data_IF_920225414652
#
_entry.id   IF_920225414652
#
_cell.length_a   1.000
_cell.length_b   1.000
_cell.length_c   1.000
_cell.angle_alpha   90.00
_cell.angle_beta   90.00
_cell.angle_gamma   90.00
#
_symmetry.space_group_name_H-M   'P 1'
#
loop_
_entity.id
_entity.type
_entity.pdbx_description
1 polymer ?
#
# COMPACT_ATOMS: atom_id res chain seq x y z
N UNK A 1 -14.61 8.35 -22.66
CA UNK A 1 -12.83 7.60 -22.61
C UNK A 1 -12.95 6.66 -21.66
N UNK A 2 -11.98 6.03 -21.52
CA UNK A 2 -11.57 4.60 -20.43
C UNK A 2 -11.71 5.37 -19.15
N UNK A 3 -12.75 4.68 -18.33
CA UNK A 3 -12.77 5.38 -16.66
C UNK A 3 -11.72 4.78 -16.00
N UNK A 4 -10.54 4.14 -16.12
CA UNK A 4 -9.20 4.66 -15.77
C UNK A 4 -8.70 6.33 -15.56
N UNK A 5 -8.90 6.85 -16.80
CA UNK A 5 -8.24 7.62 -17.58
C UNK A 5 -9.35 9.48 -16.76
N UNK A 6 -10.70 8.98 -16.76
CA UNK A 6 -11.53 10.27 -16.47
C UNK A 6 -11.26 9.85 -14.86
N UNK A 7 -10.71 8.94 -14.27
CA UNK A 7 -11.02 8.32 -12.46
C UNK A 7 -9.32 9.62 -12.33
N UNK A 8 -8.57 9.13 -12.88
CA UNK A 8 -7.02 9.53 -12.92
C UNK A 8 -6.97 11.39 -12.96
N UNK A 9 -7.88 11.90 -14.02
CA UNK A 9 -7.81 13.24 -14.12
C UNK A 9 -9.04 13.89 -13.50
N UNK A 10 -10.21 13.25 -12.88
CA UNK A 10 -10.60 13.76 -12.24
C UNK A 10 -10.19 13.89 -10.46
N UNK A 11 -9.40 12.66 -9.82
CA UNK A 11 -8.81 12.36 -8.92
C UNK A 11 -7.87 13.69 -8.53
N UNK A 12 -7.01 13.76 -9.77
CA UNK A 12 -5.44 14.82 -9.96
C UNK A 12 -6.26 16.64 -9.85
N UNK A 13 -7.66 16.44 -10.46
CA UNK A 13 -7.75 17.58 -10.42
C UNK A 13 -8.29 17.96 -9.04
N UNK A 14 -9.14 17.15 -8.01
CA UNK A 14 -9.59 17.62 -6.52
C UNK A 14 -8.52 17.51 -6.02
N UNK A 15 -7.20 17.27 -5.97
CA UNK A 15 -5.83 17.64 -5.03
C UNK A 15 -5.63 18.67 -5.28
N UNK A 16 -5.72 19.51 -6.42
CA UNK A 16 -5.62 20.63 -6.63
C UNK A 16 -4.15 21.29 -7.49
N UNK A 17 -3.90 22.45 -7.62
CA UNK A 17 -2.98 23.20 -8.39
C UNK A 17 -1.87 23.16 -7.16
N UNK A 18 -2.03 23.06 -6.10
CA UNK A 18 -1.20 23.34 -5.09
C UNK A 18 -0.16 22.10 -4.24
N UNK A 19 -0.62 21.17 -4.34
CA UNK A 19 -0.25 19.98 -4.12
C UNK A 19 1.26 19.94 -5.13
N UNK A 20 2.79 20.55 -5.11
CA UNK A 20 3.10 20.24 -4.95
C UNK A 20 3.57 18.91 -5.98
N UNK A 21 3.81 18.23 -6.73
CA UNK A 21 4.38 16.63 -7.19
C UNK A 21 5.02 16.02 -5.82
N UNK A 22 5.98 16.87 -5.17
CA UNK A 22 6.78 16.80 -3.53
C UNK A 22 6.42 16.39 -2.73
N UNK A 23 4.79 17.09 -2.30
CA UNK A 23 4.11 16.75 -1.28
C UNK A 23 3.93 15.10 -1.48
N UNK A 24 3.36 14.63 -2.32
CA UNK A 24 2.85 13.08 -2.67
C UNK A 24 4.07 12.70 -2.22
N UNK A 25 4.94 12.68 -2.82
CA UNK A 25 6.23 11.66 -2.68
C UNK A 25 6.53 11.47 -1.03
N UNK A 26 6.74 12.70 -0.44
CA UNK A 26 7.03 12.76 1.10
C UNK A 26 5.36 12.45 1.54
N UNK A 27 4.45 12.30 1.19
CA UNK A 27 3.07 11.41 1.83
C UNK A 27 2.87 10.00 1.74
N UNK A 28 3.66 9.64 0.48
CA UNK A 28 3.78 8.41 0.47
C UNK A 28 5.02 7.43 1.28
N UNK A 29 5.90 8.09 1.61
CA UNK A 29 7.49 8.25 2.13
C UNK A 29 7.05 7.53 3.63
N UNK A 30 6.26 8.63 3.99
CA UNK A 30 5.61 8.84 5.60
C UNK A 30 4.81 7.91 5.62
N UNK A 31 3.90 7.45 4.59
CA UNK A 31 2.96 6.55 4.62
C UNK A 31 3.40 5.31 4.69
N UNK A 32 4.79 4.67 3.72
CA UNK A 32 5.20 3.17 4.17
C UNK A 32 6.07 3.32 5.07
N UNK A 33 6.70 4.13 5.43
CA UNK A 33 7.61 4.13 7.24
C UNK A 33 6.47 3.89 8.00
N UNK A 34 5.50 4.17 8.25
CA UNK A 34 4.11 3.85 9.54
C UNK A 34 4.15 2.48 9.24
N UNK A 35 3.59 1.95 8.50
CA UNK A 35 3.47 0.52 8.06
C UNK A 35 4.67 -0.06 8.70
N UNK A 36 6.12 -0.14 8.13
CA UNK A 36 7.22 -0.48 8.72
C UNK A 36 7.28 -0.28 10.02
N UNK A 37 7.33 0.61 10.46
CA UNK A 37 6.59 0.72 11.88
C UNK A 37 6.46 0.12 12.93
N UNK A 38 5.08 -0.01 12.21
CA UNK A 38 3.83 -0.81 13.05
C UNK A 38 4.25 -2.43 13.08
N UNK A 39 4.61 -3.05 11.50
CA UNK A 39 5.03 -4.12 11.56
C UNK A 39 6.32 -4.37 12.16
N UNK A 40 7.24 -3.94 12.33
CA UNK A 40 8.62 -4.06 13.79
C UNK A 40 7.98 -3.40 15.01
N UNK A 41 7.13 -2.55 15.44
CA UNK A 41 7.02 -2.41 16.57
C UNK A 41 5.68 -3.52 17.52
N UNK A 42 5.25 -3.55 16.77
CA UNK A 42 3.89 -4.77 17.19
C UNK A 42 4.27 -6.58 16.69
N UNK A 43 4.52 -6.28 15.38
CA UNK A 43 5.25 -7.63 14.81
C UNK A 43 6.22 -8.24 15.31
N UNK A 44 7.54 -7.80 15.92
CA UNK A 44 8.21 -8.41 16.04
C UNK A 44 8.44 -9.37 17.11
N UNK A 45 8.47 -8.57 18.41
CA UNK A 45 8.32 -9.06 19.87
C UNK A 45 7.33 -9.90 19.71
N UNK A 46 5.70 -10.21 18.93
CA UNK A 46 5.00 -11.07 19.26
C UNK A 46 5.34 -12.51 17.92
N UNK A 47 5.99 -12.12 17.24
CA UNK A 47 6.41 -13.25 16.40
C UNK A 47 8.09 -14.04 17.36
N UNK A 48 8.88 -13.29 17.83
CA UNK A 48 9.50 -13.46 18.53
C UNK A 48 9.84 -14.56 19.57
N UNK A 49 8.41 -14.16 20.84
CA UNK A 49 8.09 -15.08 21.90
C UNK A 49 7.61 -16.17 21.11
N UNK A 50 6.96 -16.51 19.81
CA UNK A 50 6.61 -17.31 19.47
C UNK A 50 7.04 -18.55 18.93
N UNK A 51 8.61 -18.00 18.13
CA UNK A 51 9.39 -18.95 17.00
C UNK A 51 10.13 -17.68 16.36
N UNK A 52 11.44 -17.43 17.47
CA UNK A 52 12.57 -17.31 16.83
C UNK A 52 13.28 -17.45 15.35
N UNK A 53 12.78 -18.32 15.17
CA UNK A 53 13.37 -19.05 13.92
C UNK A 53 12.49 -18.99 12.99
N UNK A 54 11.05 -18.62 12.73
CA UNK A 54 10.03 -18.44 12.09
C UNK A 54 10.78 -16.20 11.53
N UNK A 55 10.59 -15.84 12.68
CA UNK A 55 10.93 -14.74 13.30
C UNK A 55 11.99 -13.69 12.23
N UNK A 56 13.38 -14.45 12.08
CA UNK A 56 14.49 -14.49 11.46
C UNK A 56 14.02 -14.74 10.18
N UNK A 57 13.65 -15.52 9.62
CA UNK A 57 13.04 -15.71 8.24
C UNK A 57 12.18 -15.04 7.51
N UNK A 58 11.01 -14.08 8.58
CA UNK A 58 10.26 -12.97 7.82
C UNK A 58 11.10 -11.83 8.25
N UNK A 59 12.11 -11.52 8.96
CA UNK A 59 13.01 -10.26 8.91
C UNK A 59 13.94 -10.26 7.24
N UNK A 60 14.45 -11.46 7.55
CA UNK A 60 15.21 -11.80 5.89
C UNK A 60 14.09 -11.21 5.00
N UNK A 61 13.12 -12.12 4.58
CA UNK A 61 12.29 -11.76 3.77
C UNK A 61 11.71 -10.42 3.32
N UNK A 62 11.20 -9.96 4.37
CA UNK A 62 10.72 -8.53 4.42
C UNK A 62 11.50 -6.95 4.50
N UNK A 63 12.66 -7.31 5.13
CA UNK A 63 13.90 -6.03 4.64
C UNK A 63 14.32 -6.52 3.04
N UNK A 64 14.16 -7.85 2.84
CA UNK A 64 14.43 -7.62 1.16
C UNK A 64 13.51 -7.20 0.11
N UNK A 65 12.13 -7.30 0.89
CA UNK A 65 11.18 -6.81 0.06
C UNK A 65 11.29 -5.27 0.14
N UNK A 66 11.35 -4.41 1.22
CA UNK A 66 11.35 -3.44 1.63
C UNK A 66 12.81 -2.46 0.92
N UNK A 67 13.88 -3.19 0.62
CA UNK A 67 14.85 -2.59 0.05
C UNK A 67 14.62 -2.55 -1.32
N UNK A 68 13.86 -3.94 -2.12
CA UNK A 68 13.32 -3.44 -3.49
C UNK A 68 12.12 -2.64 -3.57
N UNK A 69 11.39 -2.26 -2.37
CA UNK A 69 10.48 -0.82 -2.42
C UNK A 69 10.95 0.01 -2.68
N UNK A 70 11.98 0.36 -1.98
CA UNK A 70 12.57 1.54 -1.83
C UNK A 70 14.06 1.91 -3.36
N UNK A 71 14.45 0.65 -3.30
CA UNK A 71 14.69 1.02 -4.58
C UNK A 71 14.36 1.13 -6.01
N UNK A 72 13.41 0.51 -6.62
CA UNK A 72 12.70 1.41 -7.35
C UNK A 72 11.71 2.07 -6.86
N UNK A 73 11.19 2.47 -5.92
CA UNK A 73 10.67 4.02 -5.89
C UNK A 73 11.66 5.50 -5.92
N UNK A 74 13.03 5.24 -5.33
CA UNK A 74 14.22 6.07 -5.38
C UNK A 74 14.51 5.94 -7.02
N UNK A 75 14.44 5.00 -7.80
CA UNK A 75 14.49 4.79 -9.15
C UNK A 75 13.61 5.64 -10.02
N UNK A 76 12.14 5.73 -9.88
CA UNK A 76 11.63 5.95 -10.25
C UNK A 76 11.35 7.65 -9.88
N UNK A 77 12.08 8.21 -9.12
CA UNK A 77 11.84 9.32 -8.21
C UNK A 77 12.73 10.60 -9.07
N UNK A 78 14.55 9.52 -9.13
CA UNK A 78 15.47 10.34 -9.46
C UNK A 78 15.48 9.66 -11.33
N UNK A 79 15.03 8.91 -11.66
CA UNK A 79 15.78 8.42 -13.01
C UNK A 79 14.57 9.58 -13.93
N UNK A 80 15.22 10.40 -15.14
CA UNK A 80 14.28 10.85 -15.56
C UNK A 80 13.70 10.10 -17.15
N UNK A 81 12.75 10.55 -17.53
CA UNK A 81 11.58 10.35 -18.20
C UNK A 81 12.00 9.53 -19.92
N UNK A 82 13.07 10.26 -20.08
CA UNK A 82 13.97 9.77 -21.74
C UNK A 82 13.28 11.32 -22.15
N UNK A 83 13.88 11.12 -23.58
CA UNK A 83 13.70 11.91 -24.86
C UNK A 83 12.85 11.44 -25.38
N UNK A 84 11.69 12.33 -25.88
CA UNK A 84 11.09 11.72 -27.54
C UNK A 84 12.19 11.39 -28.43
N UNK A 85 12.37 10.80 -29.77
CA UNK A 85 12.78 10.82 -30.75
C UNK A 85 12.56 12.12 -31.73
N UNK A 86 13.57 13.11 -31.96
CA UNK A 86 13.13 14.43 -32.42
C UNK A 86 12.35 13.72 -33.77
N UNK A 87 10.94 14.87 -33.33
CA UNK A 87 9.76 15.11 -34.63
C UNK A 87 8.31 14.45 -34.08
N UNK A 88 8.60 13.82 -32.90
CA UNK A 88 6.97 13.26 -32.21
C UNK A 88 6.67 13.71 -31.61
N UNK A 89 5.46 14.27 -31.58
CA UNK A 89 4.62 15.49 -30.51
C UNK A 89 3.71 14.01 -29.96
N UNK A 90 4.22 13.96 -28.41
CA UNK A 90 3.27 13.09 -27.63
C UNK A 90 3.41 13.89 -26.30
N UNK A 91 2.19 14.27 -25.81
CA UNK A 91 2.51 15.11 -24.42
C UNK A 91 2.45 14.10 -23.11
N UNK A 92 3.61 14.82 -22.58
CA UNK A 92 4.17 13.67 -21.39
C UNK A 92 3.15 13.37 -20.60
N UNK A 93 2.95 12.22 -20.46
CA UNK A 93 1.65 11.47 -18.91
C UNK A 93 2.72 11.81 -18.06
N UNK A 94 2.18 12.71 -17.20
CA UNK A 94 2.72 13.43 -15.92
C UNK A 94 2.43 12.11 -15.07
N UNK A 95 3.09 11.09 -14.46
CA UNK A 95 3.26 10.41 -13.15
C UNK A 95 3.20 11.13 -11.83
N UNK A 96 1.57 12.31 -11.22
CA UNK A 96 1.79 12.84 -10.21
C UNK A 96 2.36 12.41 -9.15
N UNK A 97 2.84 11.15 -9.27
CA UNK A 97 2.71 10.48 -7.63
C UNK A 97 4.56 10.12 -7.52
N UNK A 98 5.29 10.05 -8.81
CA UNK A 98 6.68 9.91 -8.52
C UNK A 98 7.98 11.63 -8.48
N UNK A 99 6.95 12.57 -8.77
CA UNK A 99 7.56 13.45 -9.12
C UNK A 99 8.57 13.86 -10.23
N UNK A 100 7.62 13.22 -11.52
CA UNK A 100 8.44 12.58 -12.38
C UNK A 100 7.82 12.36 -13.22
N UNK A 101 8.11 12.36 -14.71
CA UNK A 101 6.96 11.84 -15.97
C UNK A 101 7.57 10.15 -15.70
N UNK A 102 7.07 9.22 -16.16
CA UNK A 102 6.97 7.58 -16.47
C UNK A 102 7.22 7.79 -17.92
N UNK A 103 8.25 7.67 -18.37
CA UNK A 103 8.92 7.40 -19.96
C UNK A 103 9.62 6.29 -20.13
N UNK A 104 10.47 6.17 -21.35
CA UNK A 104 11.24 5.22 -21.48
C UNK A 104 12.27 4.09 -19.94
N UNK A 105 12.68 4.95 -19.67
CA UNK A 105 13.91 4.58 -19.00
C UNK A 105 13.58 4.34 -17.77
N UNK A 106 12.26 4.84 -17.20
CA UNK A 106 11.84 4.73 -15.62
C UNK A 106 10.92 3.72 -15.21
N UNK A 107 9.97 3.70 -16.99
CA UNK A 107 8.57 2.84 -16.12
C UNK A 107 9.05 1.20 -16.02
N UNK A 108 10.12 0.80 -16.52
CA UNK A 108 10.34 -0.21 -15.54
C UNK A 108 10.20 -0.12 -13.70
N UNK A 109 11.07 0.65 -13.70
CA UNK A 109 11.34 0.97 -12.28
C UNK A 109 9.66 0.99 -11.98
N UNK A 110 8.91 1.91 -12.37
CA UNK A 110 7.65 2.30 -11.42
C UNK A 110 6.71 1.32 -11.80
N UNK A 111 7.03 0.27 -12.29
CA UNK A 111 5.96 -0.73 -12.69
C UNK A 111 6.52 -1.89 -11.48
N UNK A 112 7.53 -2.42 -11.32
CA UNK A 112 8.47 -3.23 -10.50
C UNK A 112 7.96 -2.74 -8.59
N UNK A 113 8.23 -1.08 -8.67
CA UNK A 113 7.54 -0.19 -7.27
C UNK A 113 6.22 -1.04 -7.18
N UNK A 114 5.28 -0.93 -8.18
CA UNK A 114 4.05 -1.04 -7.82
C UNK A 114 3.93 -2.51 -7.70
N UNK A 115 4.52 -3.58 -8.09
CA UNK A 115 4.12 -4.93 -7.62
C UNK A 115 4.86 -5.61 -6.63
N UNK A 116 6.80 -4.70 -6.24
CA UNK A 116 7.14 -5.05 -4.93
C UNK A 116 6.15 -4.23 -3.66
N UNK A 117 5.58 -3.54 -3.72
CA UNK A 117 4.63 -2.57 -2.83
C UNK A 117 3.58 -3.58 -2.55
N UNK A 118 2.95 -4.17 -3.76
CA UNK A 118 1.73 -5.33 -3.92
C UNK A 118 2.23 -6.57 -3.22
N UNK A 119 3.36 -7.05 -3.37
CA UNK A 119 3.89 -7.94 -2.23
C UNK A 119 3.94 -7.53 -1.21
N UNK A 120 4.75 -6.72 -1.10
CA UNK A 120 5.60 -6.51 0.66
C UNK A 120 3.56 -5.93 1.48
N UNK A 121 3.07 -5.77 1.06
CA UNK A 121 2.06 -4.99 1.55
C UNK A 121 0.96 -6.66 1.69
N UNK A 122 1.11 -7.53 0.70
CA UNK A 122 0.32 -8.80 0.85
C UNK A 122 1.11 -9.63 2.12
N UNK A 123 2.44 -10.27 2.33
CA UNK A 123 3.26 -10.57 2.93
C UNK A 123 3.05 -9.88 4.20
N UNK A 124 2.91 -8.22 4.64
CA UNK A 124 2.77 -7.67 5.67
C UNK A 124 0.99 -8.31 6.32
N UNK A 125 -0.04 -8.20 5.41
CA UNK A 125 -1.36 -8.98 5.64
C UNK A 125 -1.46 -10.08 6.39
N UNK A 126 -0.71 -11.20 5.43
CA UNK A 126 -0.93 -12.37 5.48
C UNK A 126 0.13 -12.80 7.34
N UNK A 127 0.71 -12.10 7.50
CA UNK A 127 1.56 -12.09 8.44
C UNK A 127 1.05 -11.77 9.90
N UNK A 128 0.09 -10.58 9.31
CA UNK A 128 -0.28 -9.77 10.80
C UNK A 128 -1.69 -10.47 10.62
N UNK A 129 -2.62 -10.53 10.09
CA UNK A 129 -3.76 -11.37 10.04
C UNK A 129 -3.97 -12.43 11.39
N UNK A 130 -2.65 -13.07 11.85
CA UNK A 130 -2.89 -13.99 12.91
C UNK A 130 -2.48 -13.00 14.73
N UNK A 131 -1.90 -11.98 14.35
CA UNK A 131 -1.53 -11.25 15.37
C UNK A 131 -2.63 -10.92 15.41
N UNK A 132 -3.05 -9.82 14.55
CA UNK A 132 -5.03 -9.14 14.30
C UNK A 132 -5.94 -10.04 15.23
N UNK A 133 -6.11 -11.59 14.77
CA UNK A 133 -7.26 -12.35 15.26
C UNK A 133 -7.18 -12.30 16.74
N UNK A 134 -5.41 -12.94 17.40
CA UNK A 134 -5.72 -12.88 18.62
C UNK A 134 -5.53 -11.96 19.75
N UNK A 135 -5.37 -10.34 18.89
CA UNK A 135 -5.91 -9.19 19.72
C UNK A 135 -7.04 -8.72 19.92
N UNK A 136 -7.69 -9.21 18.80
CA UNK A 136 -9.46 -8.94 18.70
C UNK A 136 -10.45 -9.90 19.37
N UNK A 137 -9.77 -11.44 19.41
CA UNK A 137 -10.31 -12.53 19.80
C UNK A 137 -9.66 -13.14 20.96
N UNK A 138 -9.25 -12.39 22.11
CA UNK A 138 -8.63 -13.20 23.24
C UNK A 138 -9.22 -14.32 23.72
N UNK A 139 -8.70 -15.17 24.32
CA UNK A 139 -9.15 -16.00 24.75
C UNK A 139 -10.30 -15.90 26.12
N UNK A 140 -11.18 -15.86 26.17
CA UNK A 140 -12.13 -15.47 27.27
C UNK A 140 -11.40 -15.80 28.15
N UNK A 141 -10.48 -15.53 29.51
CA UNK A 141 -10.60 -16.14 30.95
C UNK A 141 -11.78 -15.88 31.69
N UNK A 142 -12.18 -17.01 32.87
CA UNK A 142 -12.84 -16.80 33.49
C UNK A 142 -13.11 -15.36 34.71
N UNK A 143 -14.21 -14.83 33.69
CA UNK A 143 -14.17 -13.70 34.56
C UNK A 143 -14.31 -13.49 36.54
N UNK A 144 -13.28 -13.12 36.95
CA UNK A 144 -13.60 -12.84 38.77
C UNK A 144 -14.06 -11.29 38.42
N UNK A 145 -15.28 -11.01 38.05
CA UNK A 145 -16.22 -10.14 38.04
C UNK A 145 -16.49 -9.71 39.28
N UNK A 146 -16.00 -8.38 39.26
CA UNK A 146 -16.23 -7.56 40.92
C UNK A 146 -17.60 -7.04 40.34
N UNK A 147 -18.94 -7.74 40.31
CA UNK A 147 -20.19 -7.22 39.88
C UNK A 147 -20.36 -5.41 40.56
N UNK A 148 -20.48 -4.74 39.57
CA UNK A 148 -21.30 -3.09 39.82
C UNK A 148 -23.01 -3.52 40.92
N UNK A 149 -22.61 -3.32 41.80
CA UNK A 149 -23.81 -3.18 42.53
C UNK A 149 -25.03 -2.11 42.15
N UNK A 150 -26.23 -2.68 41.04
CA UNK A 150 -27.29 -1.68 40.42
C UNK A 150 -28.18 -1.70 41.79
N UNK A 151 -28.28 -0.56 41.95
CA UNK A 151 -29.36 -0.05 43.09
C UNK A 151 -30.42 0.92 42.06
N UNK A 152 -31.92 0.04 41.78
CA UNK A 152 -32.84 0.70 41.28
C UNK A 152 -32.64 0.68 39.87
N UNK A 153 -31.94 -0.09 39.52
CA UNK A 153 -32.06 -0.53 37.13
C UNK A 153 -32.11 0.78 36.58
N UNK A 154 -31.96 1.86 36.36
CA UNK A 154 -32.16 3.05 35.83
C UNK A 154 -30.80 4.04 35.69
N UNK A 155 -29.98 3.90 37.45
CA UNK A 155 -28.56 5.18 37.21
C UNK A 155 -27.89 3.74 37.31
N UNK A 156 -26.24 3.61 36.34
CA UNK A 156 -25.46 3.24 36.52
C UNK A 156 -24.55 4.75 37.32
N UNK A 157 -24.44 4.89 38.84
CA UNK A 157 -23.86 5.71 39.05
C UNK A 157 -22.50 5.48 39.05
N UNK A 158 -21.55 6.22 38.40
CA UNK A 158 -20.09 5.97 38.29
C UNK A 158 -19.60 6.23 39.58
N UNK A 159 -19.30 5.28 39.85
CA UNK A 159 -18.36 5.21 41.53
C UNK A 159 -17.31 6.62 41.76
N UNK A 160 -18.15 7.58 41.98
CA UNK A 160 -17.27 8.53 42.27
C UNK A 160 -17.00 8.68 43.59
N UNK A 161 -16.64 7.15 44.55
CA UNK A 161 -16.94 7.25 45.94
C UNK A 161 -15.06 7.56 45.71
N UNK A 162 -14.60 8.29 46.38
CA UNK A 162 -13.31 9.04 46.95
C UNK A 162 -12.56 7.72 46.92
N UNK A 163 -11.58 7.61 46.24
CA UNK A 163 -10.35 6.27 46.74
C UNK A 163 -9.80 6.78 47.66
N UNK A 164 -9.64 7.57 48.15
CA UNK A 164 -9.17 7.60 49.83
C UNK A 164 -9.75 6.68 50.83
N UNK A 165 -10.35 5.32 50.61
CA UNK A 165 -10.36 4.59 51.57
C UNK A 165 -9.78 3.46 50.99
N UNK A 166 -9.36 3.08 49.76
CA UNK A 166 -8.27 2.11 49.68
C UNK A 166 -6.55 2.22 49.56
N UNK A 167 -6.30 1.65 49.67
CA UNK A 167 -4.73 1.07 50.21
C UNK A 167 -3.81 1.52 49.00
N UNK A 168 -2.66 1.88 49.18
CA UNK A 168 -1.72 2.39 48.53
C UNK A 168 -1.57 1.14 47.46
N UNK A 169 -1.54 -0.38 47.73
CA UNK A 169 -2.14 -1.42 46.44
C UNK A 169 -2.87 -1.07 45.55
N UNK A 170 -3.83 -1.08 46.40
CA UNK A 170 -4.99 -1.45 45.59
C UNK A 170 -5.35 -0.05 44.50
N UNK A 171 -4.96 1.09 44.94
CA UNK A 171 -4.67 2.15 43.74
C UNK A 171 -3.57 1.98 42.79
N UNK A 172 -2.18 1.05 43.03
CA UNK A 172 -1.60 0.93 42.15
C UNK A 172 -1.81 -0.11 41.21
N UNK A 173 -3.07 -1.11 41.82
CA UNK A 173 -3.34 -2.02 40.86
C UNK A 173 -4.58 -2.05 39.67
N UNK A 174 -5.29 -0.92 40.25
CA UNK A 174 -6.10 -0.14 39.69
C UNK A 174 -5.39 0.91 38.58
N UNK A 175 -4.64 1.53 38.85
CA UNK A 175 -3.87 2.44 37.99
C UNK A 175 -3.26 1.28 36.71
N UNK A 176 -2.29 0.67 37.33
CA UNK A 176 -1.68 -0.83 36.15
C UNK A 176 -2.79 -1.51 35.36
N UNK A 177 -3.90 -1.70 35.97
CA UNK A 177 -5.16 -2.17 35.36
C UNK A 177 -5.42 -0.91 33.68
N UNK A 178 -5.78 -0.07 34.59
CA UNK A 178 -6.08 1.73 33.92
C UNK A 178 -4.86 1.77 32.49
N UNK A 179 -3.49 1.19 32.46
CA UNK A 179 -2.65 1.28 31.93
C UNK A 179 -2.78 0.68 30.94
N UNK A 180 -2.84 -1.16 31.45
CA UNK A 180 -3.13 -2.00 30.59
C UNK A 180 -4.13 -2.08 29.63
N UNK A 181 -5.33 -1.20 30.45
CA UNK A 181 -6.36 -1.51 28.98
C UNK A 181 -5.72 -0.38 27.92
N UNK A 182 -5.60 1.04 28.63
CA UNK A 182 -5.22 2.07 27.69
C UNK A 182 -4.01 1.47 26.69
N UNK A 183 -3.13 0.60 26.78
CA UNK A 183 -2.46 -0.01 26.01
C UNK A 183 -2.80 -0.78 25.06
N UNK A 184 -3.52 -1.88 25.45
CA UNK A 184 -4.66 -2.65 24.57
C UNK A 184 -5.54 -1.85 23.47
N UNK A 185 -6.02 -1.07 24.13
CA UNK A 185 -6.81 0.11 23.32
C UNK A 185 -5.70 1.01 21.88
N UNK A 186 -4.67 1.12 22.05
CA UNK A 186 -3.61 1.44 21.20
C UNK A 186 -3.24 0.65 20.41
N UNK A 187 -2.97 -0.85 20.97
CA UNK A 187 -2.58 -1.69 20.09
C UNK A 187 -3.72 -1.48 19.02
N UNK A 188 -4.56 -2.18 19.57
CA UNK A 188 -5.81 -2.29 18.56
C UNK A 188 -6.21 -1.28 17.12
N UNK A 189 -5.99 0.19 17.46
CA UNK A 189 -6.00 1.11 17.02
C UNK A 189 -4.71 1.10 16.16
N UNK A 190 -3.74 1.08 15.98
CA UNK A 190 -2.50 0.78 15.49
C UNK A 190 -2.85 -0.22 14.48
N UNK A 191 -3.37 -1.55 14.80
CA UNK A 191 -3.47 -2.51 14.08
C UNK A 191 -4.43 -2.29 13.12
N UNK A 192 -5.80 -1.57 13.30
CA UNK A 192 -6.91 -1.17 12.30
C UNK A 192 -6.11 -0.26 11.30
N UNK A 193 -5.24 0.69 12.16
CA UNK A 193 -4.90 1.84 10.97
C UNK A 193 -3.87 1.13 10.08
N UNK A 194 -2.96 0.35 10.36
CA UNK A 194 -2.36 -0.74 9.32
C UNK A 194 -2.89 -1.57 8.26
N UNK A 195 -3.84 -2.03 8.85
CA UNK A 195 -5.07 -2.89 8.32
C UNK A 195 -5.81 -2.40 6.81
N UNK A 196 -6.13 -1.14 7.28
CA UNK A 196 -7.47 0.01 6.81
C UNK A 196 -5.95 0.53 5.20
N UNK A 197 -5.11 0.93 5.67
CA UNK A 197 -4.09 1.43 4.52
C UNK A 197 -3.48 0.04 3.68
N UNK A 198 -3.38 -0.84 4.31
CA UNK A 198 -2.65 -2.21 3.49
C UNK A 198 -3.73 -2.61 2.42
N UNK A 199 -4.84 -2.78 2.64
CA UNK A 199 -6.14 -2.75 2.28
C UNK A 199 -6.37 -1.67 1.14
N UNK A 200 -6.69 -1.08 1.27
CA UNK A 200 -6.74 0.52 0.56
C UNK A 200 -5.25 0.18 -0.72
N UNK A 201 -3.97 0.32 -0.08
CA UNK A 201 -3.04 0.40 -0.61
C UNK A 201 -3.10 -1.05 -1.97
N UNK A 202 -3.14 -1.92 -1.61
CA UNK A 202 -3.40 -3.72 -2.37
C UNK A 202 -4.29 -2.81 -3.33
N UNK A 203 -5.56 -2.75 -2.98
CA UNK A 203 -6.55 -2.43 -4.04
C UNK A 203 -6.29 -1.56 -4.97
N UNK A 204 -6.00 -0.21 -4.42
CA UNK A 204 -5.69 0.83 -5.42
C UNK A 204 -4.22 0.39 -6.34
N UNK A 205 -3.15 0.26 -5.72
CA UNK A 205 -1.91 -0.35 -6.39
C UNK A 205 -1.71 -1.63 -7.51
N UNK A 206 -2.32 -3.07 -6.84
CA UNK A 206 -2.92 -3.80 -7.41
C UNK A 206 -3.82 -3.91 -8.77
N UNK A 207 -4.85 -2.79 -8.66
CA UNK A 207 -5.45 -2.64 -10.07
C UNK A 207 -4.79 -1.99 -10.99
N UNK A 208 -3.96 -0.91 -10.45
CA UNK A 208 -3.48 -0.54 -11.94
C UNK A 208 -2.08 -1.44 -11.93
N UNK A 209 -1.50 -2.15 -11.12
CA UNK A 209 -0.14 -2.71 -11.62
C UNK A 209 -0.87 -4.02 -12.79
N UNK A 210 -2.01 -4.58 -12.35
CA UNK A 210 -2.88 -5.34 -13.19
C UNK A 210 -2.65 -4.72 -14.64
N UNK A 211 -3.55 -3.48 -14.86
CA UNK A 211 -3.75 -2.68 -15.86
C UNK A 211 -2.43 -2.70 -16.46
N UNK A 212 -1.50 -2.08 -15.86
CA UNK A 212 -0.15 -1.74 -16.93
C UNK A 212 0.57 -3.36 -16.93
N UNK A 213 0.24 -4.41 -16.16
CA UNK A 213 0.78 -5.78 -17.04
C UNK A 213 -0.04 -5.83 -17.89
N UNK A 214 -1.08 -5.79 -18.10
CA UNK A 214 -1.94 -5.94 -19.92
C UNK A 214 -1.67 -4.88 -20.25
N UNK A 215 -1.03 -3.65 -20.84
CA UNK A 215 -0.66 -2.87 -21.74
C UNK A 215 1.05 -3.26 -22.04
N UNK A 216 1.94 -3.62 -20.95
CA UNK A 216 3.06 -4.38 -21.38
C UNK A 216 2.89 -5.96 -22.35
N UNK A 217 1.67 -6.47 -21.49
CA UNK A 217 1.40 -7.73 -22.64
C UNK A 217 0.85 -7.75 -24.05
N UNK A 218 0.60 -6.34 -24.38
CA UNK A 218 -0.13 -5.79 -25.52
C UNK A 218 1.27 -5.10 -26.34
N UNK A 219 2.33 -5.07 -25.90
CA UNK A 219 3.31 -4.11 -25.95
C UNK A 219 3.37 -2.86 -26.19
N UNK A 220 2.43 -1.87 -25.21
CA UNK A 220 1.83 -0.93 -25.00
C UNK A 220 2.54 0.11 -24.03
N UNK A 221 2.42 1.13 -23.94
CA UNK A 221 2.19 2.40 -22.80
C UNK A 221 1.46 2.29 -22.77
N UNK A 222 0.72 3.63 -21.57
CA UNK A 222 -0.61 4.22 -21.47
C UNK A 222 -0.80 4.97 -22.99
N UNK A 223 -0.21 5.61 -23.17
CA UNK A 223 -0.26 6.67 -24.29
C UNK A 223 -0.62 5.89 -25.66
N UNK A 224 0.30 4.85 -26.17
CA UNK A 224 0.53 4.06 -27.46
C UNK A 224 -1.10 3.63 -27.11
N UNK A 225 -1.23 2.50 -26.08
CA UNK A 225 -2.69 2.05 -26.11
C UNK A 225 -3.96 2.93 -26.42
N UNK A 226 -3.78 4.26 -25.83
CA UNK A 226 -4.96 5.46 -26.58
C UNK A 226 -4.64 5.95 -28.09
N UNK A 227 -3.68 5.99 -28.56
CA UNK A 227 -2.50 6.11 -29.60
C UNK A 227 -3.67 4.76 -30.83
N UNK A 228 -3.43 3.49 -29.87
CA UNK A 228 -3.81 2.38 -30.78
C UNK A 228 -5.23 2.27 -31.19
N UNK A 229 -5.87 2.54 -29.77
CA UNK A 229 -7.06 2.60 -29.70
C UNK A 229 -7.85 3.25 -30.32
N UNK A 230 -7.39 4.78 -30.82
CA UNK A 230 -8.00 5.56 -31.60
C UNK A 230 -7.82 5.09 -33.19
N UNK A 231 -6.50 4.75 -33.83
CA UNK A 231 -6.18 4.34 -35.35
C UNK A 231 -7.03 2.72 -35.51
N UNK A 232 -7.12 1.87 -34.15
CA UNK A 232 -8.36 0.84 -34.64
C UNK A 232 -9.53 1.34 -34.77
N UNK A 233 -10.45 2.39 -34.19
CA UNK A 233 -11.53 2.81 -34.53
C UNK A 233 -11.22 3.16 -36.04
N UNK A 234 -10.63 4.18 -36.50
CA UNK A 234 -10.24 4.51 -37.73
C UNK A 234 -10.00 3.80 -38.79
N UNK A 235 -8.92 2.43 -38.19
CA UNK A 235 -9.15 0.89 -39.21
C UNK A 235 -10.29 0.43 -39.78
N UNK A 236 -10.87 0.43 -38.62
CA UNK A 236 -12.51 -0.25 -38.48
C UNK A 236 -13.96 0.20 -39.16
N UNK A 237 -13.93 1.47 -39.16
CA UNK A 237 -14.73 2.77 -40.11
C UNK A 237 -14.08 2.13 -41.39
N UNK A 238 -12.98 1.81 -42.02
CA UNK A 238 -12.79 1.58 -43.60
C UNK A 238 -12.60 -0.17 -43.54
N UNK A 239 -13.50 -0.65 -42.48
CA UNK A 239 -13.53 -1.94 -42.85
C UNK A 239 -12.37 -2.86 -42.61
N UNK A 240 -10.84 -2.31 -42.22
CA UNK A 240 -9.67 -2.70 -42.35
C UNK A 240 -9.47 -3.07 -40.95
N UNK A 241 -8.45 -4.08 -40.76
CA UNK A 241 -7.70 -4.71 -39.30
C UNK A 241 -6.37 -3.54 -39.03
N UNK A 242 -5.99 -2.98 -37.91
CA UNK A 242 -5.14 -2.26 -37.63
C UNK A 242 -4.31 -3.63 -36.34
N UNK A 243 -2.93 -3.42 -36.63
CA UNK A 243 -2.09 -4.13 -35.79
C UNK A 243 -1.15 -3.29 -35.42
N UNK A 244 -1.56 -3.37 -33.92
CA UNK A 244 0.08 -2.84 -33.26
C UNK A 244 1.14 -2.94 -33.92
N UNK A 245 2.29 -2.28 -34.49
CA UNK A 245 3.83 -2.46 -35.02
C UNK A 245 4.48 -2.82 -33.88
N UNK A 246 4.34 -2.53 -32.83
CA UNK A 246 5.33 -2.85 -31.41
C UNK A 246 4.81 -3.98 -31.00
N UNK A 247 3.68 -4.95 -30.84
CA UNK A 247 3.09 -6.12 -30.49
C UNK A 247 3.96 -7.48 -30.43
N UNK A 248 5.17 -7.68 -30.41
CA UNK A 248 5.31 -8.99 -30.40
C UNK A 248 5.25 -10.12 -29.99
N UNK A 249 4.39 -10.03 -29.53
CA UNK A 249 3.14 -11.15 -28.55
C UNK A 249 3.80 -11.30 -26.71
N UNK A 250 3.40 -11.95 -26.23
CA UNK A 250 3.28 -11.32 -24.74
C UNK A 250 4.48 -11.79 -24.24
N UNK A 251 5.14 -12.79 -24.63
CA UNK A 251 6.38 -13.57 -23.82
C UNK A 251 7.64 -12.60 -24.14
N UNK A 252 7.43 -12.03 -25.70
CA UNK A 252 8.49 -11.24 -26.22
C UNK A 252 8.31 -9.68 -25.49
N UNK A 253 7.21 -9.05 -25.56
CA UNK A 253 7.15 -7.80 -25.08
C UNK A 253 7.27 -7.75 -23.43
N UNK A 254 7.18 -8.70 -22.62
CA UNK A 254 7.21 -8.52 -21.38
C UNK A 254 9.52 -8.78 -20.99
N UNK A 255 9.89 -9.50 -22.36
CA UNK A 255 11.35 -9.65 -22.28
C UNK A 255 11.85 -8.17 -23.07
N UNK A 256 11.36 -7.52 -23.63
CA UNK A 256 11.88 -6.52 -23.84
C UNK A 256 11.67 -5.25 -22.67
N UNK A 257 10.80 -5.19 -22.16
CA UNK A 257 10.20 -4.44 -21.33
C UNK A 257 11.22 -4.94 -19.80
N UNK A 258 11.22 -5.44 -19.75
CA UNK A 258 12.04 -6.42 -18.53
C UNK A 258 13.61 -5.88 -18.69
N UNK A 259 14.02 -6.05 -19.76
CA UNK A 259 15.41 -5.66 -20.19
C UNK A 259 16.44 -7.02 -20.34
N UNK A 260 15.46 -8.31 -20.50
CA UNK A 260 16.56 -9.48 -20.34
C UNK A 260 16.91 -9.54 -22.04
N UNK A 261 16.57 -8.82 -23.09
CA UNK A 261 16.67 -8.57 -24.25
C UNK A 261 16.68 -7.67 -24.82
N UNK A 262 17.85 -6.98 -25.84
CA UNK A 262 18.21 -5.60 -25.82
C UNK A 262 16.98 -5.72 -27.07
N UNK A 263 16.89 -4.46 -27.19
CA UNK A 263 16.22 -4.07 -28.56
C UNK A 263 17.80 -3.29 -29.68
N UNK A 264 17.54 -4.48 -29.72
CA UNK A 264 18.49 -4.45 -30.96
C UNK A 264 20.00 -4.98 -30.79
#
# INVERSE_FOLDING_TARGET
>A
MEPMFWFVENFTACLGPRCSPQVFVVMVSLLTASIVYIAYYLGLPWWWDRSPSVTIILLLVGNWLLVNVCFHYYMGVTVPAGYPPQGGLIPEAHAAWLNNCVGHYNHRHFFLYMVYTVIGITFIMIFGVRLAYEEFFPEQEPELDGHPVRLNNSEIIPVTESLDHLSKEELAEIAKQAAETETKEWRRKLIIFAGLICIATFTALGALAWWHAGLITRGETSIEARINSTESQKYRAQGKFYQNPYDFGPRENWRLFLGTKNRF
#
